data_IF_916552522434
#
_entry.id   IF_916552522434
#
_cell.length_a   1.000
_cell.length_b   1.000
_cell.length_c   1.000
_cell.angle_alpha   90.00
_cell.angle_beta   90.00
_cell.angle_gamma   90.00
#
_symmetry.space_group_name_H-M   'P 1'
#
loop_
_entity.id
_entity.type
_entity.pdbx_description
1 polymer ?
#
# COMPACT_ATOMS: atom_id res chain seq x y z
N UNK A 1 16.37 -8.15 5.61
CA UNK A 1 16.11 -8.07 6.85
C UNK A 1 17.40 -8.12 8.04
N UNK A 2 19.08 -8.67 6.70
CA UNK A 2 19.92 -8.55 7.71
C UNK A 2 20.40 -7.60 8.10
N UNK A 3 20.13 -6.20 7.63
CA UNK A 3 20.50 -4.94 8.10
C UNK A 3 19.86 -4.28 9.33
N UNK A 4 18.61 -5.18 9.49
CA UNK A 4 17.92 -4.77 10.46
C UNK A 4 18.76 -5.43 11.54
N UNK A 5 18.75 -7.19 11.37
CA UNK A 5 19.40 -8.15 12.21
C UNK A 5 20.88 -7.60 13.09
N UNK A 6 21.18 -6.86 12.20
CA UNK A 6 22.99 -6.67 12.34
C UNK A 6 23.09 -5.08 12.95
N UNK A 7 22.09 -4.62 12.79
CA UNK A 7 22.16 -2.81 13.19
C UNK A 7 22.68 -2.19 12.56
N UNK A 8 22.59 -2.36 11.17
CA UNK A 8 23.49 -1.25 10.38
C UNK A 8 22.22 -0.92 9.86
N UNK A 9 20.73 -0.87 9.98
CA UNK A 9 19.89 0.32 10.04
C UNK A 9 19.32 0.19 11.36
N UNK A 10 18.77 1.26 12.16
CA UNK A 10 18.38 1.44 13.39
C UNK A 10 17.17 0.80 13.67
N UNK A 11 15.99 0.63 12.49
CA UNK A 11 14.82 0.39 12.58
C UNK A 11 14.43 0.41 11.04
N UNK A 12 13.11 -0.35 11.07
CA UNK A 12 12.05 -0.14 9.68
C UNK A 12 10.78 0.17 9.91
N UNK A 13 9.88 1.09 8.99
CA UNK A 13 8.58 1.62 9.36
C UNK A 13 8.02 0.16 7.50
N UNK A 14 7.23 -0.45 7.94
CA UNK A 14 6.99 -1.16 6.78
C UNK A 14 5.57 -1.18 6.34
N UNK A 15 4.86 -1.07 5.62
CA UNK A 15 3.61 -1.27 5.21
C UNK A 15 3.33 -1.86 3.82
N UNK A 16 3.96 -2.47 2.80
CA UNK A 16 4.28 -3.24 2.28
C UNK A 16 5.59 -4.44 2.05
N UNK A 17 4.78 -5.63 1.76
CA UNK A 17 6.02 -6.71 1.54
C UNK A 17 5.96 -7.50 0.43
N UNK A 18 7.39 -7.64 -0.17
CA UNK A 18 7.48 -8.86 -1.48
C UNK A 18 6.52 -9.90 -1.27
N UNK A 19 6.31 -10.49 -0.67
CA UNK A 19 5.21 -11.59 -1.17
C UNK A 19 4.19 -11.54 -0.49
N UNK A 20 3.19 -10.93 -0.23
CA UNK A 20 2.01 -10.16 0.47
C UNK A 20 0.90 -11.49 0.26
N UNK A 21 0.11 -11.83 1.75
CA UNK A 21 0.25 -11.06 2.67
C UNK A 21 1.12 -11.88 3.71
N UNK A 22 2.44 -12.91 3.44
CA UNK A 22 3.42 -13.28 3.66
C UNK A 22 4.41 -12.40 4.16
N UNK A 23 4.31 -12.22 5.08
CA UNK A 23 5.87 -11.38 6.29
C UNK A 23 6.57 -12.46 6.64
N UNK A 24 7.93 -12.56 6.19
CA UNK A 24 9.16 -13.54 6.88
C UNK A 24 8.81 -13.22 8.75
N UNK A 25 8.89 -14.48 9.04
CA UNK A 25 8.51 -14.38 10.42
C UNK A 25 10.15 -13.93 11.14
N UNK A 26 11.43 -13.45 10.16
CA UNK A 26 12.49 -13.30 10.90
C UNK A 26 12.15 -11.59 10.77
N UNK A 27 11.24 -10.82 10.15
CA UNK A 27 10.62 -9.55 10.48
C UNK A 27 9.82 -9.07 11.36
N UNK A 28 8.98 -9.98 11.49
CA UNK A 28 7.92 -9.99 12.43
C UNK A 28 8.65 -10.19 13.57
N UNK A 29 9.46 -11.03 14.01
CA UNK A 29 10.35 -10.68 15.70
C UNK A 29 11.17 -9.90 16.11
N UNK A 30 11.34 -9.01 14.91
CA UNK A 30 12.21 -7.55 14.96
C UNK A 30 11.46 -6.52 15.84
N UNK A 31 12.32 -6.09 17.15
CA UNK A 31 12.22 -5.28 18.18
C UNK A 31 11.95 -3.83 17.40
N UNK A 32 13.08 -3.48 16.58
CA UNK A 32 13.64 -2.40 16.13
C UNK A 32 12.46 -2.74 14.06
N UNK A 33 11.72 -3.10 14.38
CA UNK A 33 10.87 -3.14 13.00
C UNK A 33 8.91 -2.76 12.86
N UNK A 34 8.45 -1.92 12.66
CA UNK A 34 7.16 -1.68 12.87
C UNK A 34 6.28 -1.87 11.32
N UNK A 35 5.34 -2.87 11.50
CA UNK A 35 4.86 -3.75 10.13
C UNK A 35 3.51 -3.10 10.34
N UNK A 36 2.98 -3.22 9.12
CA UNK A 36 1.22 -2.43 9.11
C UNK A 36 0.94 -3.71 7.55
N UNK A 37 -0.21 -4.05 7.47
CA UNK A 37 -0.84 -4.99 6.84
C UNK A 37 -1.15 -3.86 5.66
N UNK A 38 -0.27 -3.26 5.25
CA UNK A 38 -0.67 -2.37 3.82
C UNK A 38 -2.04 -1.43 3.96
N UNK A 39 -2.13 -0.86 4.80
CA UNK A 39 -2.77 0.51 5.55
C UNK A 39 -2.83 1.67 4.61
N UNK A 40 -1.73 2.06 4.09
CA UNK A 40 -1.40 3.70 3.66
C UNK A 40 -2.48 4.29 3.16
N UNK A 41 -3.79 3.47 2.81
CA UNK A 41 -5.10 4.18 1.93
C UNK A 41 -6.27 3.90 2.82
N UNK A 42 -6.51 3.25 3.83
CA UNK A 42 -7.34 2.74 4.88
C UNK A 42 -7.67 3.62 5.15
N UNK A 43 -8.56 5.00 4.78
CA UNK A 43 -8.99 5.48 5.21
C UNK A 43 -10.42 6.01 4.53
N UNK A 44 -11.74 5.91 5.25
CA UNK A 44 -12.88 6.16 4.94
C UNK A 44 -12.88 7.28 3.14
N UNK A 45 -12.29 8.37 3.60
CA UNK A 45 -11.84 9.73 2.80
C UNK A 45 -11.45 9.07 2.00
N UNK A 46 -10.28 8.62 1.63
CA UNK A 46 -9.31 8.19 0.67
C UNK A 46 -9.94 7.48 0.13
N UNK A 47 -10.42 5.57 0.51
CA UNK A 47 -11.04 4.81 0.13
C UNK A 47 -12.36 5.29 -1.10
N UNK A 48 -13.39 6.49 -0.62
CA UNK A 48 -14.25 7.01 -1.40
C UNK A 48 -13.97 7.79 -2.66
N UNK A 49 -12.86 8.54 -1.91
CA UNK A 49 -12.38 9.42 -3.39
C UNK A 49 -11.86 8.43 -4.13
N UNK A 50 -10.90 7.38 -4.26
CA UNK A 50 -10.75 6.54 -5.13
C UNK A 50 -11.67 5.71 -5.91
N UNK A 51 -12.81 5.37 -5.27
CA UNK A 51 -14.04 4.93 -5.68
C UNK A 51 -14.86 5.70 -7.07
N UNK A 52 -14.46 7.34 -6.65
CA UNK A 52 -15.71 8.01 -7.38
C UNK A 52 -14.14 8.40 -8.85
N UNK A 53 -13.32 8.26 -8.63
CA UNK A 53 -12.05 8.05 -9.60
C UNK A 53 -12.30 6.87 -10.74
N UNK A 54 -12.58 6.11 -10.19
CA UNK A 54 -13.17 4.73 -10.91
C UNK A 54 -14.43 5.42 -11.84
N UNK A 55 -15.58 5.80 -10.63
CA UNK A 55 -16.50 6.17 -11.11
C UNK A 55 -16.73 7.35 -12.34
N UNK A 56 -15.63 7.97 -12.41
CA UNK A 56 -15.82 8.47 -13.09
C UNK A 56 -15.06 8.61 -14.66
N UNK A 57 -14.36 7.37 -14.80
CA UNK A 57 -13.74 6.86 -15.77
C UNK A 57 -14.90 6.19 -16.57
N UNK A 58 -16.06 5.46 -15.88
CA UNK A 58 -17.03 4.74 -16.38
C UNK A 58 -17.97 5.81 -16.92
N UNK A 59 -18.07 6.94 -16.23
CA UNK A 59 -19.08 8.02 -16.77
C UNK A 59 -18.27 8.50 -18.05
N UNK A 60 -17.30 8.65 -18.00
CA UNK A 60 -16.54 9.15 -19.26
C UNK A 60 -16.54 8.00 -20.26
N UNK A 61 -16.31 7.05 -20.07
CA UNK A 61 -16.36 6.04 -20.70
C UNK A 61 -17.93 5.60 -21.89
N UNK A 62 -19.37 5.81 -20.86
CA UNK A 62 -20.41 5.73 -21.73
C UNK A 62 -20.79 7.19 -22.18
N UNK A 63 -20.21 8.57 -22.29
CA UNK A 63 -20.45 9.58 -22.72
C UNK A 63 -19.86 9.73 -24.09
N UNK A 64 -18.63 9.04 -24.17
CA UNK A 64 -18.15 9.06 -25.66
C UNK A 64 -16.76 9.92 -25.07
N UNK A 65 -16.45 10.61 -23.74
CA UNK A 65 -15.52 11.44 -23.44
C UNK A 65 -13.77 10.56 -23.78
N UNK A 66 -13.16 11.02 -23.17
CA UNK A 66 -11.67 10.80 -22.68
C UNK A 66 -11.72 10.53 -21.36
N UNK A 67 -11.12 9.27 -21.13
CA UNK A 67 -10.54 8.70 -19.79
C UNK A 67 -10.00 9.52 -19.20
N UNK A 68 -10.28 10.13 -18.26
CA UNK A 68 -9.21 10.64 -17.01
C UNK A 68 -8.15 9.90 -16.07
N UNK A 69 -8.24 8.89 -16.22
CA UNK A 69 -7.15 7.86 -15.50
C UNK A 69 -6.90 6.63 -16.43
N UNK A 70 -6.19 7.01 -17.60
CA UNK A 70 -6.02 5.64 -18.22
C UNK A 70 -4.73 5.57 -18.78
N UNK A 71 -4.33 3.56 -18.51
CA UNK A 71 -3.18 2.96 -18.24
C UNK A 71 -3.13 3.02 -19.55
#
# INVERSE_FOLDING_TARGET
IEALQNNRIGGAGLDVYEFEPKVPQALIDLDNATLLPHLGTATEEVRSNMGHMALDNVAAYLAGEALPNRV
#
